data_IF_845455582613
#
_entry.id   IF_845455582613
#
_cell.length_a   1.000
_cell.length_b   1.000
_cell.length_c   1.000
_cell.angle_alpha   90.00
_cell.angle_beta   90.00
_cell.angle_gamma   90.00
#
_symmetry.space_group_name_H-M   'P 1'
#
loop_
_entity.id
_entity.type
_entity.pdbx_description
1 polymer ?
#
# COMPACT_ATOMS: atom_id res chain seq x y z
N UNK A 1 -7.47 -2.65 13.26
CA UNK A 1 -6.21 -2.46 12.44
C UNK A 1 -7.07 -4.07 11.47
N UNK A 2 -6.68 -4.45 9.97
CA UNK A 2 -7.21 -5.85 9.76
C UNK A 2 -6.30 -6.91 10.37
N UNK A 3 -6.19 -7.55 10.98
CA UNK A 3 -5.66 -8.38 11.20
C UNK A 3 -5.06 -9.47 10.33
N UNK A 4 -5.88 -10.09 9.44
CA UNK A 4 -6.21 -10.66 8.30
C UNK A 4 -5.00 -10.63 7.78
N UNK A 5 -4.99 -9.52 7.16
CA UNK A 5 -3.93 -8.26 5.59
C UNK A 5 -2.59 -8.12 6.31
N UNK A 6 -2.33 -8.24 8.02
CA UNK A 6 -1.15 -7.90 8.23
C UNK A 6 -0.59 -9.35 8.37
N UNK A 7 -0.80 -10.44 8.99
CA UNK A 7 -0.74 -11.70 9.02
C UNK A 7 -0.30 -12.47 7.84
N UNK A 8 -1.28 -12.08 6.18
CA UNK A 8 -0.76 -12.04 4.79
C UNK A 8 0.39 -11.68 4.77
N UNK A 9 0.57 -10.32 5.00
CA UNK A 9 1.42 -9.63 4.62
C UNK A 9 3.01 -10.62 4.79
N UNK A 10 3.36 -10.51 6.32
CA UNK A 10 4.17 -11.12 6.78
C UNK A 10 4.73 -12.48 7.23
N UNK A 11 4.15 -13.34 5.66
CA UNK A 11 4.06 -14.82 5.26
C UNK A 11 5.13 -14.35 4.29
N UNK A 12 5.14 -13.67 3.27
CA UNK A 12 5.91 -12.99 2.43
C UNK A 12 7.40 -12.49 2.42
N UNK A 13 8.13 -13.12 1.73
CA UNK A 13 9.51 -12.61 1.70
C UNK A 13 9.76 -11.12 1.06
N UNK A 14 11.08 -10.40 0.86
CA UNK A 14 11.34 -9.45 -0.10
C UNK A 14 11.40 -9.85 -1.31
N UNK A 15 11.62 -11.04 -1.59
CA UNK A 15 12.12 -11.75 -3.03
C UNK A 15 10.74 -12.27 -3.28
N UNK A 16 9.52 -12.46 -2.56
CA UNK A 16 7.99 -12.57 -3.02
C UNK A 16 7.68 -11.45 -3.63
N UNK A 17 8.26 -10.13 -3.65
CA UNK A 17 7.10 -8.62 -3.69
C UNK A 17 7.64 -8.21 -5.18
N UNK A 18 6.99 -7.95 -5.94
CA UNK A 18 6.91 -7.62 -7.27
C UNK A 18 6.11 -6.13 -7.67
N UNK A 19 6.70 -5.42 -8.36
CA UNK A 19 6.29 -4.57 -9.26
C UNK A 19 5.11 -4.97 -10.27
N UNK A 20 4.12 -4.85 -11.06
CA UNK A 20 3.58 -5.25 -11.76
C UNK A 20 3.44 -4.17 -13.11
N UNK A 21 3.28 -3.10 -12.78
CA UNK A 21 3.68 -1.96 -14.21
C UNK A 21 4.68 -2.32 -14.78
N UNK A 22 4.72 -2.30 -16.10
CA UNK A 22 6.28 -2.11 -17.24
C UNK A 22 7.19 -1.20 -17.07
N UNK A 23 6.55 -0.28 -16.28
CA UNK A 23 7.19 1.15 -16.74
C UNK A 23 7.19 1.44 -14.94
N UNK A 24 7.48 0.58 -13.95
CA UNK A 24 7.14 1.37 -12.29
C UNK A 24 8.74 1.64 -12.16
N UNK A 25 10.10 1.55 -12.69
CA UNK A 25 11.21 2.09 -12.42
C UNK A 25 11.13 3.72 -12.62
N UNK A 26 10.67 3.96 -13.81
CA UNK A 26 10.71 5.64 -14.46
C UNK A 26 9.93 6.12 -12.93
N UNK A 27 8.47 5.43 -12.87
CA UNK A 27 7.58 6.22 -11.87
C UNK A 27 8.65 5.97 -10.69
N UNK A 28 9.17 5.36 -10.23
CA UNK A 28 9.40 5.32 -9.08
C UNK A 28 10.96 6.38 -8.84
N UNK A 29 11.44 6.69 -9.76
CA UNK A 29 12.51 7.97 -10.04
C UNK A 29 12.08 9.00 -10.36
N UNK A 30 11.39 9.18 -10.52
CA UNK A 30 10.29 10.48 -11.05
C UNK A 30 9.52 10.89 -9.72
N UNK A 31 9.19 10.32 -8.46
CA UNK A 31 8.60 10.51 -7.10
C UNK A 31 9.89 10.43 -6.18
N UNK A 32 11.19 10.18 -6.61
CA UNK A 32 13.12 9.63 -5.74
C UNK A 32 12.26 8.33 -4.30
N UNK A 33 12.07 7.30 -5.45
CA UNK A 33 11.79 6.20 -4.78
C UNK A 33 12.51 5.15 -5.01
N UNK A 34 12.68 4.55 -3.98
CA UNK A 34 13.80 3.58 -3.91
C UNK A 34 12.99 2.23 -3.55
N UNK A 35 13.58 1.41 -4.82
CA UNK A 35 12.30 -0.23 -4.84
C UNK A 35 12.49 -1.50 -3.36
N UNK A 36 13.68 -0.89 -2.96
CA UNK A 36 13.86 -1.90 -1.51
C UNK A 36 13.69 -0.97 -0.66
N UNK A 37 13.39 0.09 -0.50
CA UNK A 37 12.70 0.96 0.62
C UNK A 37 11.57 0.52 0.96
N UNK A 38 10.96 0.64 -0.16
CA UNK A 38 9.29 0.41 -0.54
C UNK A 38 8.82 -1.19 -0.24
N UNK A 39 9.78 -2.23 -0.79
CA UNK A 39 9.76 -3.80 -0.11
C UNK A 39 10.12 -4.11 1.25
N UNK A 40 10.56 -2.98 2.09
CA UNK A 40 11.17 -2.98 3.45
C UNK A 40 9.92 -2.33 4.02
N UNK A 41 9.80 -1.14 3.63
CA UNK A 41 8.29 -0.81 4.11
C UNK A 41 6.95 -1.63 4.06
N UNK A 42 6.55 -2.49 3.46
CA UNK A 42 5.59 -3.05 3.04
C UNK A 42 5.77 -4.21 4.06
N UNK A 43 7.10 -5.02 4.08
CA UNK A 43 7.06 -6.05 5.55
C UNK A 43 7.10 -5.31 6.67
N UNK A 44 7.53 -4.05 6.98
CA UNK A 44 7.68 -3.43 8.25
C UNK A 44 6.25 -2.54 8.46
N UNK A 45 5.39 -3.18 8.94
CA UNK A 45 3.77 -2.81 8.96
C UNK A 45 4.32 -1.70 9.85
N UNK A 46 5.18 -0.96 10.66
CA UNK A 46 4.78 -0.25 11.88
C UNK A 46 4.07 1.48 11.44
N UNK A 47 4.08 1.70 10.07
CA UNK A 47 3.07 2.66 9.84
C UNK A 47 2.11 2.42 9.05
N UNK A 48 1.60 1.19 8.99
CA UNK A 48 0.35 0.83 8.20
C UNK A 48 -0.76 1.29 9.32
N UNK A 49 -1.64 2.03 9.20
CA UNK A 49 -2.49 2.72 9.52
C UNK A 49 -3.93 2.21 9.28
N UNK A 50 -4.40 2.02 7.95
CA UNK A 50 -5.60 1.37 7.26
C UNK A 50 -5.41 0.58 5.88
N UNK A 51 -6.32 -0.67 6.18
CA UNK A 51 -6.48 -1.64 4.74
C UNK A 51 -7.67 -1.30 4.46
N UNK A 52 -7.89 -0.92 3.31
CA UNK A 52 -9.49 -0.50 2.38
C UNK A 52 -9.24 -1.94 1.69
N UNK A 53 -9.80 -2.46 1.64
CA UNK A 53 -10.39 -3.66 0.23
C UNK A 53 -10.96 -2.50 -0.99
N UNK A 54 -10.29 -3.15 -2.21
CA UNK A 54 -10.80 -2.50 -3.00
C UNK A 54 -10.83 -3.48 -4.40
N UNK A 55 -12.29 -4.01 -4.21
CA UNK A 55 -12.89 -4.65 -5.08
C UNK A 55 -13.30 -4.09 -6.87
N UNK A 56 -12.55 -4.49 -7.85
CA UNK A 56 -12.62 -3.76 -8.41
C UNK A 56 -12.89 -5.36 -9.96
N UNK A 57 -13.91 -4.86 -11.20
CA UNK A 57 -14.05 -5.36 -11.85
C UNK A 57 -13.49 -5.39 -13.03
N UNK A 58 -12.55 -5.90 -13.91
CA UNK A 58 -11.71 -5.51 -14.94
C UNK A 58 -11.96 -7.34 -16.05
N UNK A 59 -12.54 -6.59 -17.18
CA UNK A 59 -12.39 -7.83 -18.09
C UNK A 59 -13.10 -9.03 -17.06
N UNK A 60 -14.62 -8.40 -16.45
CA UNK A 60 -15.23 -9.85 -16.54
C UNK A 60 -14.47 -10.84 -14.91
N UNK A 61 -13.35 -10.81 -14.92
CA UNK A 61 -12.39 -10.97 -13.79
C UNK A 61 -13.25 -9.96 -12.39
N UNK A 62 -13.29 -11.00 -11.47
CA UNK A 62 -12.95 -9.62 -10.03
C UNK A 62 -11.71 -9.62 -9.64
N UNK A 63 -10.92 -8.67 -9.80
CA UNK A 63 -10.51 -8.54 -8.81
C UNK A 63 -10.43 -8.08 -7.55
N UNK A 64 -9.66 -8.36 -6.26
CA UNK A 64 -9.69 -7.81 -4.44
C UNK A 64 -8.09 -7.26 -5.05
N UNK A 65 -8.05 -6.35 -4.39
CA UNK A 65 -7.27 -5.34 -4.13
C UNK A 65 -7.25 -4.85 -2.50
N UNK A 66 -6.27 -4.64 -2.02
CA UNK A 66 -6.28 -3.77 -0.68
C UNK A 66 -4.94 -2.31 -1.25
N UNK A 67 -5.74 -1.41 -0.60
CA UNK A 67 -4.70 -0.10 -0.41
C UNK A 67 -4.40 -0.30 0.81
N UNK A 68 -3.36 0.11 0.99
CA UNK A 68 -2.36 -0.21 2.31
C UNK A 68 -2.00 1.33 2.52
N UNK A 69 -2.55 2.05 3.62
CA UNK A 69 -2.20 3.90 3.80
C UNK A 69 -1.38 3.52 5.06
N UNK A 70 0.26 3.96 4.37
CA UNK A 70 1.42 4.07 5.67
C UNK A 70 1.32 5.78 5.89
N UNK A 71 1.44 6.40 7.02
CA UNK A 71 1.21 7.28 8.28
C UNK A 71 2.20 7.78 8.33
N UNK A 72 3.28 8.25 8.20
CA UNK A 72 4.51 8.26 8.75
C UNK A 72 4.34 9.86 9.67
N UNK A 73 4.34 10.71 9.22
CA UNK A 73 3.85 11.55 9.96
C UNK A 73 2.23 12.30 9.84
N UNK A 74 2.29 14.12 10.40
CA UNK A 74 1.37 14.91 10.44
C UNK A 74 1.26 15.18 8.58
N UNK A 75 2.02 15.37 7.95
CA UNK A 75 2.32 15.61 6.60
C UNK A 75 2.76 15.05 5.58
N UNK A 76 2.78 13.63 5.99
CA UNK A 76 3.70 12.72 5.23
C UNK A 76 2.88 11.41 5.58
N UNK A 77 2.61 10.53 4.26
CA UNK A 77 2.68 9.25 4.39
C UNK A 77 2.01 8.90 2.28
N UNK A 78 2.13 7.25 2.23
CA UNK A 78 2.27 6.74 1.62
C UNK A 78 0.70 5.97 0.72
N UNK A 79 0.59 5.80 -0.12
CA UNK A 79 -0.77 4.42 -0.20
C UNK A 79 -0.26 3.58 -1.41
N UNK A 80 -0.14 2.40 -0.81
CA UNK A 80 0.06 1.16 -1.51
C UNK A 80 -0.95 0.46 -2.22
N UNK A 81 -1.11 0.47 -3.48
CA UNK A 81 -2.14 -0.63 -4.20
C UNK A 81 -1.40 -2.02 -4.45
N UNK A 82 -1.98 -3.06 -3.54
CA UNK A 82 -1.32 -4.71 -3.07
C UNK A 82 -2.39 -5.67 -4.10
N UNK A 83 -2.15 -6.78 -4.18
CA UNK A 83 -2.81 -7.82 -5.01
C UNK A 83 -2.27 -8.78 -3.99
N UNK A 84 -2.50 -9.84 -3.43
CA UNK A 84 -2.25 -11.21 -3.02
C UNK A 84 -3.00 -11.96 -3.87
N UNK A 85 -1.30 -12.82 -4.06
CA UNK A 85 -1.61 -14.00 -4.95
C UNK A 85 -0.37 -15.20 -4.69
N UNK A 86 0.29 -16.01 -5.57
CA UNK A 86 1.69 -16.78 -5.08
C UNK A 86 2.60 -16.00 -4.96
N UNK A 87 2.40 -14.45 -5.06
CA UNK A 87 3.50 -13.42 -4.95
C UNK A 87 2.50 -12.18 -4.39
N UNK A 88 3.80 -11.11 -3.73
CA UNK A 88 2.94 -9.98 -3.20
C UNK A 88 2.65 -9.08 -4.34
N UNK A 89 2.03 -8.69 -5.00
CA UNK A 89 1.90 -7.75 -6.24
C UNK A 89 1.77 -6.09 -5.72
N UNK A 90 2.31 -5.25 -5.89
CA UNK A 90 2.50 -3.69 -5.84
C UNK A 90 2.03 -3.38 -7.22
N UNK A 91 1.06 -3.17 -7.04
CA UNK A 91 0.33 -2.50 -8.48
C UNK A 91 0.78 -1.00 -8.46
N UNK A 92 0.71 -0.23 -7.67
CA UNK A 92 1.02 1.00 -7.93
C UNK A 92 1.42 1.52 -6.60
N UNK A 93 2.54 2.70 -6.50
CA UNK A 93 2.84 3.30 -4.78
C UNK A 93 2.58 5.03 -5.20
N UNK A 94 2.13 5.64 -4.56
CA UNK A 94 1.80 6.83 -4.60
C UNK A 94 1.89 7.88 -3.40
N UNK A 95 2.58 9.40 -3.21
CA UNK A 95 2.74 9.82 -1.64
C UNK A 95 0.50 10.34 -1.45
N UNK A 96 0.29 10.72 -0.22
CA UNK A 96 -0.80 11.14 0.05
C UNK A 96 -0.47 12.46 -0.02
N UNK A 97 -1.80 13.20 -0.23
CA UNK A 97 -1.71 14.59 -0.56
C UNK A 97 -2.64 15.01 1.04
N UNK A 98 -2.04 16.16 1.56
CA UNK A 98 -1.91 16.75 2.62
C UNK A 98 -3.98 16.75 2.86
N UNK A 99 -4.73 17.11 1.78
CA UNK A 99 -6.70 16.81 1.94
C UNK A 99 -6.50 15.12 2.28
N UNK A 100 -5.84 14.21 2.22
CA UNK A 100 -6.43 12.91 1.94
C UNK A 100 -5.41 12.62 3.76
N UNK A 101 -4.39 12.93 3.69
CA UNK A 101 -4.20 12.98 5.20
C UNK A 101 -5.27 13.25 6.26
N UNK A 102 -5.51 14.74 6.05
CA UNK A 102 -6.09 15.47 7.28
C UNK A 102 -8.11 14.61 7.43
N UNK A 103 -8.30 13.96 6.25
CA UNK A 103 -9.40 13.31 6.07
C UNK A 103 -8.99 12.13 6.78
N UNK A 104 -7.93 11.36 6.94
CA UNK A 104 -8.09 10.38 7.66
C UNK A 104 -7.54 10.68 9.12
N UNK A 105 -7.14 11.78 9.20
CA UNK A 105 -6.97 11.88 10.78
C UNK A 105 -8.30 12.62 11.40
N UNK A 106 -9.04 13.17 10.73
CA UNK A 106 -10.52 13.16 11.32
C UNK A 106 -11.11 11.77 11.39
N UNK A 107 -11.33 10.73 10.96
CA UNK A 107 -11.55 9.42 11.20
C UNK A 107 -10.78 8.80 12.34
N UNK A 108 -9.68 8.99 12.45
CA UNK A 108 -8.54 8.38 13.47
C UNK A 108 -9.12 9.33 14.92
N UNK A 109 -9.92 10.27 15.17
CA UNK A 109 -10.03 10.93 16.33
C UNK A 109 -11.53 11.21 16.36
N UNK A 110 -12.13 10.38 15.81
CA UNK A 110 -13.39 10.14 15.91
C UNK A 110 -13.69 8.22 16.32
N UNK A 111 -12.54 7.86 16.37
CA UNK A 111 -12.74 6.34 16.36
C UNK A 111 -11.69 5.95 17.21
N UNK A 112 -11.84 6.78 18.71
CA UNK A 112 -11.42 7.20 19.71
C UNK A 112 -12.46 7.39 20.89
#
# INVERSE_FOLDING_TARGET
>A
MDEDIVNKIKKYTKDKIFFTKKNYKSSLIERNLDENELKEELLNLKYLKYVIPDKREFHDQKELRFKLYFIYSRSRGRCYVIKFNSILKIITVFPLGRKTLNRYRKRLKEAK
#
